data_IF_329961197692
#
_entry.id   IF_329961197692
#
_cell.length_a   1.000
_cell.length_b   1.000
_cell.length_c   1.000
_cell.angle_alpha   90.00
_cell.angle_beta   90.00
_cell.angle_gamma   90.00
#
_symmetry.space_group_name_H-M   'P 1'
#
loop_
_entity.id
_entity.type
_entity.pdbx_description
1 polymer ?
#
# COMPACT_ATOMS: atom_id res chain seq x y z
N UNK A 1 31.62 -2.91 6.06
CA UNK A 1 29.89 -2.66 6.02
C UNK A 1 29.66 -0.92 5.57
N UNK A 2 29.02 -0.67 4.71
CA UNK A 2 29.11 0.60 4.45
C UNK A 2 28.15 1.39 5.60
N UNK A 3 28.69 2.07 5.96
CA UNK A 3 28.03 3.10 7.28
C UNK A 3 27.06 4.34 6.71
N UNK A 4 26.64 4.23 5.36
CA UNK A 4 25.85 5.02 4.81
C UNK A 4 24.48 4.14 4.59
N UNK A 5 24.35 3.16 4.54
CA UNK A 5 23.04 2.09 4.64
C UNK A 5 22.40 2.35 5.93
N UNK A 6 22.97 2.53 7.14
CA UNK A 6 21.99 2.42 8.39
C UNK A 6 21.82 3.92 8.44
N UNK A 7 22.39 4.93 8.12
CA UNK A 7 22.23 6.48 7.89
C UNK A 7 20.91 6.51 6.92
N UNK A 8 21.12 5.82 5.53
CA UNK A 8 19.92 5.73 4.60
C UNK A 8 18.69 5.23 5.55
N UNK A 9 18.98 4.33 5.92
CA UNK A 9 17.53 3.72 6.84
C UNK A 9 17.21 4.55 7.98
N UNK A 10 17.60 5.07 8.67
CA UNK A 10 17.19 6.22 9.59
C UNK A 10 16.76 7.32 9.02
N UNK A 11 17.15 8.05 7.94
CA UNK A 11 16.65 8.82 7.20
C UNK A 11 15.39 9.00 6.70
N UNK A 12 14.80 8.00 6.38
CA UNK A 12 13.82 7.38 5.75
C UNK A 12 12.97 6.10 6.57
N UNK A 13 12.95 6.79 7.75
CA UNK A 13 12.34 6.25 8.54
C UNK A 13 11.76 4.41 8.58
N UNK A 14 13.16 4.13 7.88
CA UNK A 14 12.47 2.32 7.98
C UNK A 14 12.51 1.76 9.15
N UNK A 15 12.77 2.16 10.07
CA UNK A 15 12.58 1.29 11.79
C UNK A 15 11.46 1.11 11.45
N UNK A 16 11.18 2.40 12.07
CA UNK A 16 9.35 2.67 12.83
C UNK A 16 8.47 2.01 11.42
N UNK A 17 8.90 2.09 10.24
CA UNK A 17 8.15 1.44 9.05
C UNK A 17 7.75 -0.01 8.70
N UNK A 18 8.94 -0.36 9.55
CA UNK A 18 9.37 -1.49 9.71
C UNK A 18 8.58 -2.69 10.79
N UNK A 19 8.39 -1.79 12.19
CA UNK A 19 8.04 -2.32 13.22
C UNK A 19 5.98 -2.17 12.74
N UNK A 20 6.02 -0.79 12.20
CA UNK A 20 4.75 -0.63 11.80
C UNK A 20 3.70 -2.05 10.40
N UNK A 21 4.66 -2.27 9.59
CA UNK A 21 4.49 -3.35 8.87
C UNK A 21 4.15 -4.61 9.62
N UNK A 22 5.20 -4.38 11.09
CA UNK A 22 5.00 -6.05 11.68
C UNK A 22 3.96 -5.69 12.74
N UNK A 23 3.35 -4.54 13.09
CA UNK A 23 2.17 -4.88 13.91
C UNK A 23 0.78 -4.76 13.34
N UNK A 24 0.97 -4.32 11.59
CA UNK A 24 -0.16 -4.62 11.28
C UNK A 24 -0.60 -5.96 10.13
N UNK A 25 0.86 -6.55 10.10
CA UNK A 25 0.70 -7.99 10.09
C UNK A 25 0.15 -9.20 11.32
N UNK A 26 0.50 -8.56 12.56
CA UNK A 26 0.46 -9.67 13.45
C UNK A 26 -1.10 -8.81 13.92
N UNK A 27 -1.74 -7.72 13.68
CA UNK A 27 -3.22 -7.17 13.75
C UNK A 27 -3.94 -8.11 12.76
N UNK A 28 -3.40 -8.49 11.45
CA UNK A 28 -4.23 -8.74 10.08
C UNK A 28 -4.26 -10.13 10.51
N UNK A 29 -3.03 -11.05 11.30
CA UNK A 29 -2.94 -12.47 11.50
C UNK A 29 -3.98 -12.61 13.00
N UNK A 30 -3.87 -11.93 13.96
CA UNK A 30 -5.05 -12.14 14.87
C UNK A 30 -6.36 -11.53 14.54
N UNK A 31 -6.63 -10.40 13.80
CA UNK A 31 -7.86 -10.39 13.72
C UNK A 31 -8.65 -11.32 12.58
N UNK A 32 -7.63 -12.19 11.33
CA UNK A 32 -8.00 -13.34 10.96
C UNK A 32 -8.90 -14.46 11.66
N UNK A 33 -7.55 -14.59 12.47
CA UNK A 33 -7.66 -16.08 13.60
C UNK A 33 -9.39 -15.28 14.47
N UNK A 34 -8.97 -14.24 15.12
CA UNK A 34 -9.94 -14.12 15.77
C UNK A 34 -11.84 -14.20 14.81
N UNK A 35 -11.99 -13.90 13.32
CA UNK A 35 -13.25 -14.13 12.66
C UNK A 35 -13.17 -15.56 12.22
N UNK A 36 -12.22 -16.27 12.16
CA UNK A 36 -12.23 -17.77 11.67
C UNK A 36 -13.44 -18.33 13.15
N UNK A 37 -13.36 -17.73 14.29
CA UNK A 37 -14.13 -18.50 15.03
C UNK A 37 -15.81 -17.93 15.06
N UNK A 38 -15.87 -17.09 13.93
CA UNK A 38 -17.41 -16.80 13.23
C UNK A 38 -17.25 -17.08 12.00
N UNK A 39 -18.25 -17.88 11.68
CA UNK A 39 -18.22 -19.16 10.43
C UNK A 39 -18.70 -18.15 9.41
N UNK A 40 -18.70 -17.05 9.16
CA UNK A 40 -18.99 -16.12 7.72
C UNK A 40 -18.12 -15.18 7.03
N UNK A 41 -17.96 -15.71 6.00
CA UNK A 41 -17.01 -15.72 4.60
C UNK A 41 -16.80 -13.99 4.51
N UNK A 42 -17.98 -13.39 4.58
CA UNK A 42 -17.90 -11.46 4.06
C UNK A 42 -17.61 -10.64 5.40
N UNK A 43 -17.47 -11.53 6.29
CA UNK A 43 -16.66 -10.46 8.23
C UNK A 43 -15.40 -10.69 7.81
N UNK A 44 -15.07 -11.03 6.74
CA UNK A 44 -13.01 -10.65 6.27
C UNK A 44 -12.49 -9.61 5.59
N UNK A 45 -13.87 -9.08 5.00
CA UNK A 45 -13.72 -8.17 4.03
C UNK A 45 -12.97 -6.80 4.76
N UNK A 46 -13.09 -6.58 5.53
CA UNK A 46 -12.08 -5.51 6.56
C UNK A 46 -11.03 -5.73 6.88
N UNK A 47 -10.21 -7.24 7.05
CA UNK A 47 -8.96 -7.08 7.25
C UNK A 47 -8.67 -7.55 5.64
N UNK A 48 -9.29 -7.78 4.53
CA UNK A 48 -8.28 -7.81 3.35
C UNK A 48 -8.27 -6.59 2.83
N UNK A 49 -9.66 -5.52 3.13
CA UNK A 49 -9.11 -3.70 2.84
C UNK A 49 -8.00 -3.04 3.55
N UNK A 50 -8.36 -3.04 4.75
CA UNK A 50 -7.51 -2.33 5.95
C UNK A 50 -6.15 -2.52 6.23
N UNK A 51 -5.84 -4.10 6.03
CA UNK A 51 -4.23 -4.45 6.27
C UNK A 51 -3.49 -4.00 5.21
N UNK A 52 -3.94 -3.89 3.78
CA UNK A 52 -3.28 -3.34 2.72
C UNK A 52 -3.26 -2.10 2.48
N UNK A 53 -4.20 -0.94 3.13
CA UNK A 53 -4.21 0.40 3.77
C UNK A 53 -3.40 0.73 4.92
N UNK A 54 -3.21 0.15 6.05
CA UNK A 54 -2.48 0.43 6.79
C UNK A 54 -0.63 -0.08 5.97
N UNK A 55 -0.74 -1.08 5.66
CA UNK A 55 0.88 -1.51 5.41
C UNK A 55 1.27 -0.31 4.23
N UNK A 56 0.30 0.34 3.21
CA UNK A 56 0.54 1.42 2.58
C UNK A 56 0.58 2.82 2.98
N UNK A 57 0.20 2.95 4.61
CA UNK A 57 0.12 4.29 5.28
C UNK A 57 1.58 4.31 5.62
N UNK A 58 2.06 3.26 6.27
CA UNK A 58 3.16 2.98 6.89
C UNK A 58 4.34 3.55 5.90
N UNK A 59 4.14 2.82 4.74
CA UNK A 59 5.20 2.70 3.45
C UNK A 59 4.91 4.63 2.86
N UNK A 60 3.72 4.94 3.01
CA UNK A 60 3.80 6.20 2.45
C UNK A 60 4.69 7.48 3.60
N UNK A 61 4.69 6.90 4.76
CA UNK A 61 5.44 7.90 5.69
C UNK A 61 6.68 7.67 6.03
N UNK A 62 7.15 6.66 4.96
CA UNK A 62 8.62 6.61 4.95
C UNK A 62 9.01 7.32 3.75
N UNK A 63 8.36 7.52 2.92
CA UNK A 63 8.60 8.03 1.66
C UNK A 63 9.32 9.98 1.85
N UNK A 64 8.85 10.30 3.09
CA UNK A 64 9.46 11.57 3.55
C UNK A 64 10.83 11.68 3.26
N UNK A 65 11.29 13.18 2.32
CA UNK A 65 12.67 13.34 2.36
C UNK A 65 12.67 14.67 3.22
N UNK A 66 13.90 14.12 3.92
CA UNK A 66 13.94 15.62 5.32
C UNK A 66 14.82 16.54 4.53
N UNK A 67 15.79 16.32 3.45
CA UNK A 67 16.77 16.72 2.60
C UNK A 67 16.72 16.40 0.96
N UNK A 68 16.09 17.82 0.54
CA UNK A 68 15.38 17.44 -0.89
C UNK A 68 16.77 18.10 -1.75
N UNK A 69 17.45 19.15 -0.81
CA UNK A 69 18.78 19.99 -1.23
C UNK A 69 19.59 19.14 -1.52
N UNK A 70 20.29 18.19 -1.16
CA UNK A 70 20.90 17.04 -1.13
C UNK A 70 20.64 16.26 -2.16
N UNK A 71 19.52 15.98 -2.08
CA UNK A 71 18.40 15.02 -3.30
C UNK A 71 19.43 15.67 -5.29
N UNK A 72 18.93 17.28 -5.12
CA UNK A 72 18.74 17.55 -6.15
C UNK A 72 20.76 17.97 -6.32
N UNK A 73 21.50 18.12 -5.71
CA UNK A 73 22.83 17.99 -5.65
C UNK A 73 23.84 16.93 -5.83
N UNK A 74 23.35 15.42 -6.06
CA UNK A 74 23.40 14.44 -6.46
C UNK A 74 24.17 14.14 -7.56
N UNK A 75 25.30 13.43 -7.88
CA UNK A 75 25.49 13.45 -8.92
C UNK A 75 24.97 11.83 -9.60
N UNK A 76 24.75 10.87 -8.74
CA UNK A 76 23.83 10.07 -8.65
C UNK A 76 22.65 9.95 -9.17
N UNK A 77 22.05 9.41 -10.15
CA UNK A 77 20.21 8.95 -10.20
C UNK A 77 19.31 8.80 -8.87
N UNK A 78 18.82 9.11 -8.13
CA UNK A 78 18.39 9.32 -6.94
C UNK A 78 17.10 8.55 -7.24
N UNK A 79 16.38 9.27 -8.11
CA UNK A 79 15.36 8.19 -8.76
C UNK A 79 15.49 6.59 -8.54
N UNK A 80 16.35 5.67 -9.14
CA UNK A 80 16.93 4.74 -8.56
C UNK A 80 16.51 3.89 -7.26
N UNK A 81 17.06 4.90 -6.14
CA UNK A 81 16.65 4.74 -4.97
C UNK A 81 15.75 4.63 -4.29
N UNK A 82 14.27 5.87 -4.61
CA UNK A 82 13.54 5.71 -4.39
C UNK A 82 12.61 4.85 -5.04
N UNK A 83 12.89 4.20 -5.88
CA UNK A 83 11.82 3.04 -6.80
C UNK A 83 12.54 1.96 -6.08
N UNK A 84 13.31 1.75 -5.84
CA UNK A 84 13.64 0.79 -5.17
C UNK A 84 13.44 0.01 -3.64
N UNK A 85 13.50 1.72 -2.81
CA UNK A 85 12.75 1.82 -1.67
C UNK A 85 11.14 1.33 -2.25
N UNK A 86 10.30 2.05 -2.62
CA UNK A 86 8.93 1.80 -3.16
C UNK A 86 8.95 0.52 -3.34
N UNK A 87 9.50 -0.38 -4.06
CA UNK A 87 9.07 -1.56 -4.59
C UNK A 87 9.72 -2.79 -3.10
N UNK A 88 10.73 -2.66 -3.00
CA UNK A 88 11.21 -3.90 -2.11
C UNK A 88 10.47 -3.40 -0.83
N UNK A 89 9.41 -2.24 -0.15
CA UNK A 89 8.76 -2.37 1.01
C UNK A 89 7.29 -2.63 0.44
N UNK A 90 7.05 -2.59 -0.48
CA UNK A 90 5.46 -2.77 -1.52
C UNK A 90 6.15 -4.74 -1.71
N UNK A 91 7.13 -5.24 -2.06
CA UNK A 91 7.31 -6.65 -2.16
C UNK A 91 7.28 -7.29 -0.83
N UNK A 92 7.87 -6.21 0.32
CA UNK A 92 7.61 -7.22 1.53
C UNK A 92 6.51 -6.97 2.21
N UNK A 93 5.68 -6.19 1.98
CA UNK A 93 4.30 -5.79 2.75
C UNK A 93 3.27 -6.94 1.74
N UNK A 94 3.69 -7.49 0.98
CA UNK A 94 2.83 -8.11 -0.53
C UNK A 94 3.48 -9.56 0.28
N UNK A 95 4.76 -9.54 0.76
CA UNK A 95 5.21 -11.31 1.36
C UNK A 95 4.76 -11.57 2.59
N UNK A 96 4.68 -10.64 3.44
CA UNK A 96 3.57 -10.57 4.94
C UNK A 96 1.76 -10.40 4.70
N UNK A 97 1.73 -9.92 3.81
CA UNK A 97 0.19 -10.46 4.19
C UNK A 97 -0.24 -11.20 3.34
N UNK A 98 0.40 -11.85 1.78
CA UNK A 98 0.06 -12.90 1.64
C UNK A 98 -0.56 -13.98 2.48
N UNK A 99 -0.05 -14.72 3.29
CA UNK A 99 0.43 -15.50 3.96
C UNK A 99 -1.26 -15.93 4.99
N UNK A 100 -1.31 -14.20 5.65
CA UNK A 100 -2.73 -14.11 6.09
C UNK A 100 -3.98 -14.34 5.43
N UNK A 101 -4.02 -14.64 4.32
CA UNK A 101 -5.28 -15.16 3.65
C UNK A 101 -5.31 -16.43 2.43
N UNK A 102 -4.44 -17.40 3.46
CA UNK A 102 -3.66 -18.28 2.59
C UNK A 102 -4.63 -19.88 2.62
N UNK A 103 -5.65 -19.47 3.47
CA UNK A 103 -6.51 -20.65 4.31
C UNK A 103 -7.93 -20.53 3.50
N UNK A 104 -8.30 -19.87 2.85
CA UNK A 104 -9.39 -19.49 2.05
C UNK A 104 -9.10 -18.95 0.97
N UNK A 105 -8.87 -19.82 -0.78
CA UNK A 105 -8.16 -20.05 -1.67
C UNK A 105 -9.44 -19.22 -2.26
N UNK A 106 -10.81 -19.67 -2.32
CA UNK A 106 -12.44 -19.65 -3.11
C UNK A 106 -12.35 -18.17 -3.31
N UNK A 107 -12.31 -17.31 -2.19
CA UNK A 107 -13.36 -15.98 -1.86
C UNK A 107 -12.22 -14.43 -1.78
N UNK A 108 -11.22 -15.16 -1.23
CA UNK A 108 -10.38 -13.81 -0.62
C UNK A 108 -9.22 -13.98 -1.26
N UNK A 109 -8.30 -15.09 -1.92
CA UNK A 109 -6.80 -15.62 -2.22
C UNK A 109 -5.93 -14.77 -2.37
N UNK A 110 -4.56 -15.04 -1.86
CA UNK A 110 -3.77 -14.27 -1.82
C UNK A 110 -3.50 -13.13 -3.19
N UNK A 111 -4.04 -13.24 -4.33
CA UNK A 111 -3.85 -12.71 -5.78
C UNK A 111 -4.92 -11.38 -4.77
N UNK A 112 -5.59 -10.97 -4.20
CA UNK A 112 -6.95 -10.00 -3.66
C UNK A 112 -5.93 -8.97 -3.04
N UNK A 113 -4.88 -9.72 -2.41
CA UNK A 113 -4.26 -9.22 -0.89
C UNK A 113 -3.20 -8.52 -1.83
N UNK A 114 -2.31 -9.06 -2.81
CA UNK A 114 -1.08 -8.17 -3.53
C UNK A 114 -1.78 -7.46 -4.18
N UNK A 115 -3.04 -7.35 -5.38
CA UNK A 115 -3.67 -6.22 -5.77
C UNK A 115 -3.77 -5.20 -4.60
N UNK A 116 -4.43 -5.37 -4.08
CA UNK A 116 -4.98 -4.44 -2.38
C UNK A 116 -3.73 -3.50 -2.36
N UNK A 117 -2.53 -4.14 -2.16
CA UNK A 117 -1.14 -3.72 -1.68
C UNK A 117 -0.95 -2.74 -2.99
N UNK A 118 -0.98 -3.54 -3.99
CA UNK A 118 -0.52 -2.80 -5.07
C UNK A 118 -1.05 -1.09 -5.53
N UNK A 119 -2.60 -1.10 -5.29
CA UNK A 119 -3.29 -0.41 -5.67
C UNK A 119 -3.33 0.93 -4.45
N UNK A 120 -3.37 0.44 -3.12
CA UNK A 120 -3.07 1.27 -2.18
C UNK A 120 -1.74 2.15 -2.20
N UNK A 121 -0.89 1.13 -2.12
CA UNK A 121 0.58 2.10 -2.37
C UNK A 121 0.64 2.93 -3.73
N UNK A 122 -0.20 2.53 -4.58
CA UNK A 122 -0.01 3.47 -5.78
C UNK A 122 -0.58 4.78 -5.47
N UNK A 123 -2.08 4.39 -4.73
CA UNK A 123 -2.64 5.95 -4.86
C UNK A 123 -1.89 6.22 -3.41
N UNK A 124 -1.37 6.02 -2.23
CA UNK A 124 -0.24 6.80 -1.09
C UNK A 124 0.75 7.54 -2.36
N UNK A 125 1.34 7.07 -3.05
CA UNK A 125 2.98 7.25 -3.72
C UNK A 125 1.86 8.79 -4.34
N UNK A 126 1.24 8.56 -5.20
CA UNK A 126 0.49 9.67 -5.95
C UNK A 126 0.37 10.82 -5.19
N UNK A 127 -0.70 10.29 -3.86
CA UNK A 127 -0.85 11.17 -2.64
C UNK A 127 0.68 11.92 -2.11
N UNK A 128 1.26 11.36 -1.75
CA UNK A 128 2.71 11.60 -1.20
C UNK A 128 3.56 12.83 -2.78
N UNK A 129 3.14 12.67 -3.95
CA UNK A 129 3.69 14.06 -4.65
C UNK A 129 2.38 14.78 -4.95
N UNK A 130 1.53 14.98 -4.85
CA UNK A 130 0.44 16.09 -4.33
C UNK A 130 0.15 17.04 -2.92
N UNK A 131 0.14 15.86 -2.30
CA UNK A 131 -0.28 16.56 -0.60
C UNK A 131 1.00 16.27 0.44
N UNK A 132 2.02 15.63 -0.13
CA UNK A 132 3.20 15.46 0.85
C UNK A 132 3.25 14.02 2.03
N UNK A 133 3.97 13.63 2.03
CA UNK A 133 4.13 12.20 2.92
C UNK A 133 3.31 12.62 3.90
N UNK A 134 3.02 13.38 4.61
CA UNK A 134 2.13 13.12 5.86
C UNK A 134 0.63 13.37 5.59
N UNK A 135 0.54 13.69 4.67
CA UNK A 135 -1.19 13.37 4.33
C UNK A 135 -1.42 12.95 3.40
N UNK A 136 -0.50 11.97 2.99
CA UNK A 136 -0.47 10.98 1.39
C UNK A 136 -1.29 9.65 1.74
N UNK A 137 -2.17 9.19 3.19
CA UNK A 137 -2.43 8.59 3.82
C UNK A 137 -4.21 9.02 3.61
N UNK A 138 -4.43 10.08 3.65
CA UNK A 138 -5.88 10.94 3.39
C UNK A 138 -6.72 10.45 2.36
N UNK A 139 -6.44 10.53 1.07
CA UNK A 139 -6.82 9.84 0.07
C UNK A 139 -7.12 8.23 -0.30
N UNK A 140 -6.16 7.89 0.07
CA UNK A 140 -5.97 6.06 0.22
C UNK A 140 -7.04 5.60 1.32
N UNK A 141 -6.87 6.15 2.34
CA UNK A 141 -8.23 5.93 3.23
C UNK A 141 -10.04 6.33 2.83
N UNK A 142 -9.89 7.60 2.27
CA UNK A 142 -11.18 8.06 1.97
C UNK A 142 -11.43 7.41 0.94
N UNK A 143 -10.72 7.01 -0.54
CA UNK A 143 -10.79 6.16 -1.44
C UNK A 143 -11.24 4.76 -0.94
N UNK A 144 -11.03 4.17 -0.08
CA UNK A 144 -10.96 2.82 0.71
C UNK A 144 -12.37 2.58 1.69
N UNK A 145 -12.99 3.80 2.08
CA UNK A 145 -14.09 3.57 3.41
C UNK A 145 -14.61 4.04 1.90
N UNK A 146 -15.08 4.75 1.10
CA UNK A 146 -16.22 5.49 0.21
C UNK A 146 -16.28 3.80 -0.57
N UNK A 147 -15.02 3.06 -1.22
CA UNK A 147 -15.46 2.12 -1.84
C UNK A 147 -15.98 0.78 -1.00
N UNK A 148 -15.67 0.67 -0.07
CA UNK A 148 -16.45 -0.07 1.19
C UNK A 148 -17.88 -0.07 1.46
N UNK A 149 -18.07 1.12 1.60
CA UNK A 149 -19.65 1.73 1.73
C UNK A 149 -20.40 1.39 0.74
N UNK A 150 -19.96 2.05 -0.28
CA UNK A 150 -20.80 2.06 -1.84
C UNK A 150 -20.56 0.25 -2.25
N UNK A 151 -19.85 -0.68 -1.78
CA UNK A 151 -19.58 -2.01 -1.97
C UNK A 151 -21.50 -2.38 -2.10
N UNK A 152 -22.31 -1.89 -1.21
CA UNK A 152 -23.07 -2.73 -1.00
C UNK A 152 -24.39 -2.63 -2.22
N UNK A 153 -24.05 -1.62 -2.73
CA UNK A 153 -25.48 -1.44 -4.52
C UNK A 153 -24.48 -1.60 -5.81
N UNK A 154 -22.98 -1.91 -5.49
CA UNK A 154 -22.71 -1.54 -6.73
C UNK A 154 -22.55 -3.06 -7.95
N UNK A 155 -23.19 -2.79 -9.17
CA UNK A 155 -23.34 -4.30 -9.55
C UNK A 155 -22.67 -3.47 -10.78
N UNK A 156 -22.31 -4.52 -12.18
CA UNK A 156 -22.03 -3.95 -13.51
C UNK A 156 -20.29 -3.81 -13.75
N UNK A 157 -19.96 -3.54 -14.78
CA UNK A 157 -18.22 -3.63 -15.81
C UNK A 157 -17.89 -2.33 -14.63
N UNK A 158 -18.42 -1.22 -14.38
CA UNK A 158 -17.88 -0.13 -13.51
C UNK A 158 -17.85 -0.19 -12.06
N UNK A 159 -18.25 -0.98 -11.33
CA UNK A 159 -18.04 -1.35 -10.18
C UNK A 159 -16.74 -2.09 -10.14
N UNK A 160 -16.38 -3.02 -11.39
CA UNK A 160 -14.92 -3.94 -10.88
C UNK A 160 -13.91 -2.83 -11.27
N UNK A 161 -13.93 -1.38 -11.61
CA UNK A 161 -12.94 -0.56 -11.68
C UNK A 161 -13.04 0.88 -10.54
N UNK A 162 -13.92 1.16 -9.87
CA UNK A 162 -13.90 1.68 -8.26
C UNK A 162 -13.73 1.13 -7.41
N UNK A 163 -15.28 -0.25 -7.25
CA UNK A 163 -14.92 -1.03 -6.32
C UNK A 163 -14.06 -1.64 -6.07
N UNK A 164 -13.15 -1.86 -6.76
CA UNK A 164 -11.87 -2.85 -7.13
C UNK A 164 -11.20 -3.92 -5.75
N UNK A 165 -11.58 -2.86 -4.73
CA UNK A 165 -10.65 -3.20 -3.39
C UNK A 165 -11.47 -4.22 -2.44
N UNK A 166 -12.93 -4.31 -3.09
CA UNK A 166 -13.71 -5.38 -2.24
C UNK A 166 -13.80 -6.67 -3.13
N UNK A 167 -13.80 -6.49 -4.79
CA UNK A 167 -14.02 -7.43 -6.00
C UNK A 167 -13.59 -8.72 -5.46
N UNK A 168 -13.85 -9.96 -5.67
CA UNK A 168 -13.20 -11.69 -5.79
C UNK A 168 -11.80 -11.29 -6.82
N UNK A 169 -10.77 -11.90 -6.79
CA UNK A 169 -9.67 -11.67 -7.08
C UNK A 169 -9.43 -12.22 -8.38
N UNK A 170 -10.70 -12.91 -9.36
CA UNK A 170 -10.51 -13.02 -10.40
C UNK A 170 -10.32 -12.11 -11.64
N UNK A 171 -11.14 -10.79 -11.35
CA UNK A 171 -11.43 -10.20 -11.95
C UNK A 171 -10.56 -8.64 -12.79
N UNK A 172 -10.82 -9.12 -14.08
CA UNK A 172 -9.42 -8.54 -15.26
C UNK A 172 -9.33 -6.76 -14.61
N UNK A 173 -11.08 -6.11 -14.55
CA UNK A 173 -11.13 -4.95 -14.10
C UNK A 173 -10.17 -4.42 -13.00
N UNK A 174 -10.31 -5.00 -12.11
CA UNK A 174 -9.64 -4.81 -11.07
C UNK A 174 -8.12 -4.91 -10.95
N UNK A 175 -7.58 -5.73 -11.21
CA UNK A 175 -6.14 -5.60 -11.95
C UNK A 175 -5.66 -4.54 -12.40
N UNK A 176 -6.80 -4.25 -13.58
CA UNK A 176 -5.44 -3.02 -14.48
C UNK A 176 -6.08 -2.04 -13.48
N UNK A 177 -7.17 -1.65 -12.76
CA UNK A 177 -6.92 -0.27 -11.64
C UNK A 177 -6.33 -0.34 -10.72
N UNK A 178 -5.55 -1.25 -10.22
CA UNK A 178 -4.61 -1.62 -9.20
C UNK A 178 -3.38 -1.36 -9.67
N UNK A 179 -2.93 -1.81 -10.80
CA UNK A 179 -2.01 -1.72 -11.64
C UNK A 179 -1.60 -0.45 -12.32
N UNK A 180 -1.99 -0.14 -12.79
CA UNK A 180 -2.58 1.79 -13.04
C UNK A 180 -2.26 2.71 -12.22
N UNK A 181 -3.08 2.65 -11.37
CA UNK A 181 -2.75 3.34 -9.63
C UNK A 181 -1.35 2.72 -9.20
N UNK A 182 -1.09 1.99 -9.29
CA UNK A 182 0.82 1.77 -8.99
C UNK A 182 2.05 1.49 -9.94
N UNK A 183 1.66 1.56 -11.22
CA UNK A 183 2.89 2.19 -12.17
C UNK A 183 2.43 3.76 -12.17
N UNK A 184 1.48 4.29 -12.16
CA UNK A 184 1.06 6.16 -11.85
C UNK A 184 2.06 6.83 -11.41
N UNK A 185 1.51 6.23 -9.88
CA UNK A 185 1.85 6.30 -8.42
C UNK A 185 3.36 6.29 -8.33
N UNK A 186 4.07 5.33 -8.60
CA UNK A 186 5.28 4.52 -8.78
C UNK A 186 6.18 5.73 -9.77
N UNK A 187 5.90 5.75 -10.80
CA UNK A 187 6.36 6.58 -12.47
C UNK A 187 6.45 8.22 -11.79
N UNK A 188 5.39 8.88 -10.99
CA UNK A 188 5.25 10.30 -10.52
C UNK A 188 5.86 10.00 -9.26
N UNK A 189 5.97 9.75 -8.25
CA UNK A 189 7.21 9.69 -7.24
C UNK A 189 8.58 9.29 -7.62
N UNK A 190 8.92 8.45 -8.43
CA UNK A 190 10.41 8.14 -8.79
C UNK A 190 10.79 9.37 -9.76
N UNK A 191 9.98 9.86 -10.43
CA UNK A 191 10.14 11.32 -11.33
C UNK A 191 10.23 12.76 -9.61
N UNK A 192 9.51 13.07 -9.45
CA UNK A 192 9.24 13.95 -8.27
C UNK A 192 9.66 13.86 -7.31
N UNK A 193 9.73 12.65 -6.67
CA UNK A 193 9.72 12.53 -5.08
C UNK A 193 8.39 13.31 -4.46
N UNK A 194 8.49 12.84 -2.64
CA UNK A 194 7.15 13.52 -1.68
C UNK A 194 7.31 15.07 -2.27
N UNK A 195 5.93 15.72 -2.46
CA UNK A 195 5.93 17.32 -1.90
C UNK A 195 6.37 17.40 -0.34
N UNK A 196 7.68 18.60 -0.71
CA UNK A 196 8.08 19.20 0.26
C UNK A 196 7.10 19.69 1.15
N UNK A 197 7.27 19.41 2.87
CA UNK A 197 6.38 19.90 3.45
C UNK A 197 6.66 21.57 3.84
N UNK A 198 5.69 22.03 3.80
CA UNK A 198 5.51 23.45 4.11
C UNK A 198 6.27 23.91 6.04
#
# INVERSE_FOLDING_TARGET
>A
MNPGLPLYARSRALPPTLAALAVTTGFAVWAAGALDAYLDPYRRVPVVALAPLLAATAIGASLRSDSDELDRTAVRPWWLRRLAHLLALTALASALLTPVVAGHAETFGPPVMVRNVLGCVGIVALAAVVLGARLSWLPAFGYVSAAYLASSGAHGRAATLWAWPVQPGAQPGAWAAALAAFTLGTALYAARGARPGG
#
